data_IF_458612904689
#
_entry.id   IF_458612904689
#
_cell.length_a   1.000
_cell.length_b   1.000
_cell.length_c   1.000
_cell.angle_alpha   90.00
_cell.angle_beta   90.00
_cell.angle_gamma   90.00
#
_symmetry.space_group_name_H-M   'P 1'
#
loop_
_entity.id
_entity.type
_entity.pdbx_description
1 polymer ?
#
# COMPACT_ATOMS: atom_id res chain seq x y z
N UNK A 1 -11.92 -6.01 -29.60
CA UNK A 1 -11.91 -5.38 -28.78
C UNK A 1 -11.41 -4.42 -29.79
N UNK A 2 -11.56 -2.80 -28.94
CA UNK A 2 -10.87 -1.77 -29.65
C UNK A 2 -9.82 -1.91 -29.00
N UNK A 3 -8.40 -1.12 -29.21
CA UNK A 3 -7.16 -1.16 -28.77
C UNK A 3 -7.14 0.61 -28.67
N UNK A 4 -7.57 1.59 -27.38
CA UNK A 4 -7.31 2.67 -26.65
C UNK A 4 -5.82 3.02 -26.31
N UNK A 5 -5.44 3.79 -27.10
CA UNK A 5 -3.93 4.50 -26.81
C UNK A 5 -4.45 5.63 -26.21
N UNK A 6 -3.72 5.93 -24.93
CA UNK A 6 -2.97 7.28 -23.77
C UNK A 6 -1.73 7.80 -24.37
N UNK A 7 -1.42 8.99 -25.00
CA UNK A 7 -0.40 9.74 -25.03
C UNK A 7 -0.53 10.63 -23.97
N UNK A 8 0.34 10.77 -22.91
CA UNK A 8 1.44 11.85 -21.81
C UNK A 8 2.22 12.56 -22.35
N UNK A 9 2.42 13.77 -22.04
CA UNK A 9 3.35 14.21 -22.15
C UNK A 9 3.71 15.20 -21.08
N UNK A 10 5.18 16.10 -20.89
CA UNK A 10 5.46 16.74 -19.83
C UNK A 10 7.14 17.39 -20.28
N UNK A 11 7.04 18.24 -19.46
CA UNK A 11 8.51 19.69 -19.76
C UNK A 11 9.61 18.83 -19.67
N UNK A 12 9.42 17.94 -18.22
CA UNK A 12 11.01 16.93 -18.45
C UNK A 12 10.76 15.41 -18.69
N UNK A 13 11.83 14.94 -18.28
CA UNK A 13 11.68 13.63 -18.68
C UNK A 13 10.91 12.61 -17.18
N UNK A 14 11.68 13.60 -15.94
CA UNK A 14 11.33 13.12 -14.54
C UNK A 14 9.54 13.34 -14.64
N UNK A 15 8.80 14.12 -15.00
CA UNK A 15 7.79 14.26 -15.08
C UNK A 15 6.70 14.07 -15.94
N UNK A 16 7.70 13.23 -16.72
CA UNK A 16 6.67 12.74 -17.85
C UNK A 16 6.79 11.10 -17.10
N UNK A 17 7.94 10.49 -16.86
CA UNK A 17 7.71 9.36 -16.00
C UNK A 17 6.58 9.45 -14.74
N UNK A 18 6.78 10.25 -14.20
CA UNK A 18 5.67 10.91 -12.75
C UNK A 18 4.18 10.69 -13.67
N UNK A 19 3.77 11.52 -14.01
CA UNK A 19 2.94 11.40 -15.04
C UNK A 19 2.27 10.09 -15.49
N UNK A 20 2.90 9.57 -16.00
CA UNK A 20 2.61 8.47 -17.20
C UNK A 20 2.33 7.36 -15.93
N UNK A 21 3.41 7.13 -14.89
CA UNK A 21 2.85 5.87 -13.11
C UNK A 21 1.43 6.63 -13.28
N UNK A 22 1.54 7.86 -12.65
CA UNK A 22 -0.02 8.46 -12.25
C UNK A 22 -1.06 8.04 -13.13
N UNK A 23 -1.08 7.77 -14.72
CA UNK A 23 -1.94 7.73 -15.45
C UNK A 23 -2.20 6.20 -15.63
N UNK A 24 -1.08 5.61 -15.21
CA UNK A 24 -1.38 3.83 -15.18
C UNK A 24 -1.92 3.28 -14.46
N UNK A 25 -1.56 3.95 -13.01
CA UNK A 25 -2.68 3.51 -11.86
C UNK A 25 -3.63 4.02 -11.58
N UNK A 26 -4.24 5.64 -12.06
CA UNK A 26 -5.69 5.97 -12.61
C UNK A 26 -6.58 4.80 -13.24
N UNK A 27 -5.88 4.64 -14.20
CA UNK A 27 -6.55 3.46 -15.53
C UNK A 27 -6.60 1.97 -14.51
N UNK A 28 -5.48 1.61 -14.16
CA UNK A 28 -5.18 0.28 -13.16
C UNK A 28 -6.84 0.26 -12.33
N UNK A 29 -6.72 1.29 -11.30
CA UNK A 29 -7.68 1.73 -10.44
C UNK A 29 -9.24 1.74 -10.52
N UNK A 30 -9.29 2.67 -12.04
CA UNK A 30 -10.61 2.14 -12.14
C UNK A 30 -11.64 1.06 -12.73
N UNK A 31 -10.15 0.30 -13.80
CA UNK A 31 -10.73 -0.94 -14.10
C UNK A 31 -11.77 -1.79 -12.80
N UNK A 32 -9.97 -1.70 -11.59
CA UNK A 32 -10.43 -2.64 -10.42
C UNK A 32 -12.14 -2.21 -10.30
N UNK A 33 -12.31 -1.08 -9.92
CA UNK A 33 -13.17 -0.62 -9.33
C UNK A 33 -14.72 -0.59 -9.81
N UNK A 34 -14.69 -0.74 -11.34
CA UNK A 34 -15.67 -1.55 -12.37
C UNK A 34 -16.18 -2.87 -12.50
N UNK A 35 -14.68 -3.71 -11.88
CA UNK A 35 -15.05 -5.17 -11.51
C UNK A 35 -15.47 -5.47 -9.96
N UNK A 36 -15.16 -4.66 -9.30
CA UNK A 36 -15.65 -5.25 -8.10
C UNK A 36 -16.16 -4.32 -7.02
N UNK A 37 -16.42 -2.63 -7.30
CA UNK A 37 -17.03 -2.15 -6.76
C UNK A 37 -15.92 -0.90 -6.00
N UNK A 38 -16.29 -0.46 -4.94
CA UNK A 38 -15.21 0.71 -4.33
C UNK A 38 -15.97 0.92 -2.73
N UNK A 39 -14.82 0.90 -1.62
CA UNK A 39 -15.33 0.82 -0.54
C UNK A 39 -14.83 2.71 0.02
N UNK A 40 -14.89 2.60 1.12
CA UNK A 40 -14.60 3.84 2.17
C UNK A 40 -12.76 3.45 2.49
N UNK A 41 -12.31 4.84 1.80
CA UNK A 41 -10.68 4.76 1.71
C UNK A 41 -9.98 4.85 3.27
N UNK A 42 -8.65 5.27 3.37
CA UNK A 42 -8.16 5.86 4.55
C UNK A 42 -8.05 4.84 5.21
N UNK A 43 -7.96 3.29 5.12
CA UNK A 43 -7.77 2.34 6.32
C UNK A 43 -9.34 2.21 6.62
N UNK A 44 -10.65 2.93 6.08
CA UNK A 44 -11.31 2.73 6.86
C UNK A 44 -12.38 1.26 6.95
N UNK A 45 -12.19 1.05 5.45
CA UNK A 45 -13.01 -0.25 5.21
C UNK A 45 -12.23 -1.90 5.98
N UNK A 46 -11.21 -1.34 6.22
CA UNK A 46 -10.48 -2.49 7.20
C UNK A 46 -10.75 -2.39 8.69
N UNK A 47 -10.48 -1.51 8.84
CA UNK A 47 -11.22 -0.96 10.36
C UNK A 47 -12.37 -1.49 10.37
N UNK A 48 -13.57 -1.44 9.37
CA UNK A 48 -15.17 -1.99 9.21
C UNK A 48 -14.92 -3.38 9.43
N UNK A 49 -14.00 -4.13 8.96
CA UNK A 49 -13.75 -5.97 9.05
C UNK A 49 -13.59 -6.04 10.45
N UNK A 50 -13.04 -5.56 11.11
CA UNK A 50 -12.34 -6.13 12.32
C UNK A 50 -13.62 -6.55 13.55
N UNK A 51 -14.65 -6.32 13.41
CA UNK A 51 -15.96 -7.00 14.27
C UNK A 51 -16.16 -8.61 13.63
N UNK A 52 -15.59 -8.78 12.00
CA UNK A 52 -15.96 -9.97 11.57
C UNK A 52 -14.88 -10.91 12.07
N UNK A 53 -13.61 -9.99 12.10
CA UNK A 53 -12.69 -10.68 11.81
C UNK A 53 -12.57 -11.58 13.92
N UNK A 54 -12.71 -10.62 14.18
CA UNK A 54 -13.15 -10.75 15.76
C UNK A 54 -13.79 -12.40 16.41
N UNK A 55 -14.63 -11.91 15.60
CA UNK A 55 -15.29 -13.71 16.06
C UNK A 55 -15.17 -14.75 15.17
N UNK A 56 -14.09 -14.55 14.40
CA UNK A 56 -13.49 -15.52 14.17
C UNK A 56 -12.19 -15.65 15.31
N UNK A 57 -11.26 -15.19 15.83
CA UNK A 57 -10.69 -15.02 16.57
C UNK A 57 -11.47 -15.83 17.67
N UNK A 58 -12.45 -15.19 17.93
CA UNK A 58 -13.27 -15.89 19.38
C UNK A 58 -13.73 -17.64 18.61
N UNK A 59 -13.66 -17.62 17.77
CA UNK A 59 -14.03 -19.19 17.44
C UNK A 59 -12.78 -20.20 17.43
N UNK A 60 -11.63 -19.57 17.60
CA UNK A 60 -10.18 -20.59 17.58
C UNK A 60 -9.72 -20.90 18.89
N UNK A 61 -8.72 -21.48 18.98
CA UNK A 61 -7.75 -21.87 20.30
C UNK A 61 -6.48 -21.72 20.05
N UNK A 62 -5.31 -21.41 21.22
CA UNK A 62 -4.29 -21.64 20.61
C UNK A 62 -3.44 -20.93 19.95
N UNK A 63 -2.69 -21.26 19.01
CA UNK A 63 -1.76 -20.74 18.35
C UNK A 63 -2.59 -20.14 17.09
N UNK A 64 -3.75 -20.87 16.54
CA UNK A 64 -4.30 -20.36 15.75
C UNK A 64 -5.51 -19.40 15.55
N UNK A 65 -5.79 -18.82 17.49
CA UNK A 65 -6.36 -17.73 17.95
C UNK A 65 -5.31 -16.29 17.74
N UNK A 66 -4.37 -16.79 18.18
CA UNK A 66 -3.06 -15.69 18.46
C UNK A 66 -2.59 -15.79 16.68
N UNK A 67 -2.73 -16.70 15.82
CA UNK A 67 -2.82 -16.25 14.52
C UNK A 67 -3.73 -14.93 13.65
N UNK A 68 -5.15 -15.27 14.57
CA UNK A 68 -6.31 -14.66 14.23
C UNK A 68 -6.13 -13.44 14.67
N UNK A 69 -5.98 -13.44 15.81
CA UNK A 69 -5.24 -11.63 16.77
C UNK A 69 -4.69 -10.73 15.82
N UNK A 70 -3.27 -11.51 15.80
CA UNK A 70 -2.37 -10.98 14.75
C UNK A 70 -3.15 -9.80 13.63
N UNK A 71 -3.56 -10.74 12.75
CA UNK A 71 -4.68 -10.36 11.75
C UNK A 71 -5.53 -9.04 12.29
N UNK A 72 -6.37 -9.16 13.05
CA UNK A 72 -7.31 -8.51 13.51
C UNK A 72 -6.30 -7.05 14.35
N UNK A 73 -5.22 -7.07 14.70
CA UNK A 73 -4.69 -5.99 15.53
C UNK A 73 -3.49 -4.98 14.05
N UNK A 74 -3.45 -6.22 13.13
CA UNK A 74 -3.07 -5.29 12.06
C UNK A 74 -4.15 -4.38 10.80
N UNK A 75 -5.09 -4.96 10.91
CA UNK A 75 -5.90 -4.32 10.20
C UNK A 75 -6.04 -2.80 10.32
N UNK A 76 -5.65 -2.32 11.74
CA UNK A 76 -5.72 -0.79 12.02
C UNK A 76 -4.32 0.04 11.84
N UNK A 77 -3.67 -0.74 11.24
CA UNK A 77 -2.17 0.07 10.87
C UNK A 77 -1.99 1.13 9.59
N UNK A 78 -2.97 0.34 8.55
CA UNK A 78 -3.00 1.76 7.40
C UNK A 78 -3.65 3.18 7.74
N UNK A 79 -4.82 3.06 8.92
CA UNK A 79 -5.35 4.17 9.04
C UNK A 79 -4.60 4.70 10.22
N UNK A 80 -3.88 4.15 11.21
CA UNK A 80 -2.90 4.53 11.53
C UNK A 80 -1.78 5.49 11.22
N UNK A 81 -0.94 4.80 10.52
CA UNK A 81 0.00 5.41 9.75
C UNK A 81 -0.47 6.90 8.69
N UNK A 82 -1.34 6.45 7.68
CA UNK A 82 -2.29 8.03 7.92
C UNK A 82 -2.46 9.06 8.31
N UNK A 83 -2.96 8.78 9.36
CA UNK A 83 -3.27 9.92 10.83
C UNK A 83 -2.06 10.24 11.08
N UNK A 84 -0.60 9.35 11.29
CA UNK A 84 0.38 9.99 12.28
C UNK A 84 1.64 10.70 10.83
N UNK A 85 0.99 10.40 9.70
CA UNK A 85 1.92 10.42 8.53
C UNK A 85 1.06 12.52 8.42
N UNK A 86 -0.09 12.48 9.27
CA UNK A 86 -1.11 13.75 9.00
C UNK A 86 -0.84 14.38 10.19
N UNK A 87 -0.06 14.10 11.20
CA UNK A 87 0.39 15.20 12.63
C UNK A 87 -0.27 14.82 13.12
N UNK A 88 -1.73 13.97 13.10
CA UNK A 88 -2.75 13.22 14.33
C UNK A 88 -2.18 11.97 15.42
N UNK A 89 -2.68 11.90 16.13
CA UNK A 89 -2.65 10.83 16.86
C UNK A 89 -3.16 9.40 16.47
N UNK A 90 -2.17 8.44 15.74
CA UNK A 90 -3.21 7.75 15.74
C UNK A 90 -3.99 6.78 16.30
N UNK A 91 -3.77 6.75 17.35
CA UNK A 91 -4.55 6.02 18.31
C UNK A 91 -6.09 6.51 18.93
N UNK A 92 -6.04 7.62 18.70
CA UNK A 92 -6.93 8.74 19.25
C UNK A 92 -7.66 8.43 17.71
N UNK A 93 -7.00 8.57 16.55
CA UNK A 93 -7.78 8.51 15.21
C UNK A 93 -8.77 6.97 15.06
N UNK A 94 -8.10 6.12 15.04
CA UNK A 94 -8.30 4.78 14.74
C UNK A 94 -10.04 4.65 16.15
N UNK A 95 -9.47 4.64 17.24
CA UNK A 95 -10.68 4.88 18.41
C UNK A 95 -11.68 5.63 17.61
N UNK A 96 -11.90 6.67 17.51
CA UNK A 96 -12.89 7.49 16.88
C UNK A 96 -13.59 6.91 15.24
N UNK A 97 -12.40 6.68 14.75
CA UNK A 97 -13.28 5.39 13.30
C UNK A 97 -14.25 4.58 14.02
N UNK A 98 -13.37 3.45 14.62
CA UNK A 98 -14.24 2.37 14.78
C UNK A 98 -15.33 2.67 15.75
N UNK A 99 -16.05 3.76 16.84
CA UNK A 99 -16.79 4.35 17.14
C UNK A 99 -18.27 4.91 15.89
N UNK A 100 -17.61 5.31 14.92
CA UNK A 100 -18.51 5.88 13.75
C UNK A 100 -18.92 4.48 13.06
N UNK A 101 -19.48 4.87 12.11
CA UNK A 101 -20.51 3.81 11.62
C UNK A 101 -20.45 3.86 9.90
N UNK A 102 -20.91 2.85 8.94
CA UNK A 102 -20.78 3.18 7.81
C UNK A 102 -19.46 3.66 7.17
N UNK A 103 -19.48 4.62 6.15
CA UNK A 103 -18.51 4.96 5.17
C UNK A 103 -17.72 6.51 6.21
N UNK A 104 -18.21 6.62 7.30
CA UNK A 104 -17.53 8.02 8.36
C UNK A 104 -16.14 7.18 7.99
N UNK A 105 -15.32 8.21 8.04
CA UNK A 105 -13.61 7.96 8.42
C UNK A 105 -12.91 9.14 8.08
N UNK A 106 -11.75 9.22 8.74
CA UNK A 106 -10.86 9.80 8.79
C UNK A 106 -10.48 10.82 7.09
N UNK A 107 -10.93 12.00 7.00
CA UNK A 107 -10.11 12.57 5.84
C UNK A 107 -8.72 13.51 6.32
N UNK A 108 -8.00 12.75 6.20
CA UNK A 108 -6.15 12.97 6.76
C UNK A 108 -5.93 14.66 6.13
N UNK A 109 -6.10 15.06 4.90
CA UNK A 109 -6.53 16.28 4.26
C UNK A 109 -6.84 17.39 5.25
N UNK A 110 -7.56 17.20 5.31
CA UNK A 110 -8.66 18.12 6.63
C UNK A 110 -8.21 18.21 8.29
N UNK A 111 -8.24 16.63 8.50
CA UNK A 111 -8.25 16.31 9.72
C UNK A 111 -9.70 15.80 10.71
N UNK A 112 -10.90 16.14 9.41
CA UNK A 112 -12.19 15.94 9.55
C UNK A 112 -12.58 14.84 9.72
N UNK A 113 -13.77 13.83 10.50
CA UNK A 113 -14.25 12.70 10.12
C UNK A 113 -15.89 13.19 8.97
N UNK A 114 -15.43 12.55 8.40
CA UNK A 114 -16.91 12.47 6.62
C UNK A 114 -16.82 11.50 6.31
N UNK A 115 -18.34 11.51 5.36
CA UNK A 115 -18.25 10.13 4.69
C UNK A 115 -17.53 10.07 3.91
N UNK A 116 -16.66 9.28 3.89
CA UNK A 116 -15.43 9.09 2.93
C UNK A 116 -15.85 9.14 1.42
N UNK A 117 -16.78 8.10 0.99
CA UNK A 117 -17.26 7.87 -0.19
C UNK A 117 -18.08 9.14 -0.63
N UNK A 118 -18.55 9.42 0.40
CA UNK A 118 -18.96 11.44 -0.41
C UNK A 118 -18.35 12.07 -0.28
N UNK A 119 -17.05 11.86 0.14
CA UNK A 119 -16.12 13.07 -0.28
C UNK A 119 -15.42 12.85 -1.04
N UNK A 120 -15.36 11.51 -1.68
CA UNK A 120 -14.39 11.42 -2.92
C UNK A 120 -13.41 10.19 -2.74
N UNK A 121 -13.07 9.83 -1.38
CA UNK A 121 -12.08 9.58 -0.96
C UNK A 121 -12.43 7.72 -0.79
N UNK A 122 -11.61 7.44 -2.06
CA UNK A 122 -12.49 5.70 -1.99
C UNK A 122 -11.04 4.71 -2.70
N UNK A 123 -11.36 3.69 -1.97
CA UNK A 123 -10.60 2.45 -2.60
C UNK A 123 -11.53 1.74 -3.72
N UNK A 124 -10.82 1.49 -4.80
CA UNK A 124 -11.27 -0.49 -5.09
C UNK A 124 -11.21 -1.17 -4.24
N UNK A 125 -12.69 -2.43 -4.21
CA UNK A 125 -12.27 -3.23 -3.21
C UNK A 125 -11.67 -4.03 -3.74
N UNK A 126 -11.54 -4.36 -4.68
CA UNK A 126 -10.37 -5.61 -5.16
C UNK A 126 -8.81 -5.37 -4.59
N UNK A 127 -8.56 -3.67 -4.50
CA UNK A 127 -7.06 -3.13 -4.30
C UNK A 127 -7.40 -3.29 -2.45
N UNK A 128 -8.05 -3.01 -1.69
CA UNK A 128 -8.02 -3.69 -0.21
C UNK A 128 -8.14 -4.64 -0.13
N UNK A 129 -8.45 -5.47 -0.79
CA UNK A 129 -8.54 -7.03 -0.53
C UNK A 129 -7.29 -7.73 -0.71
N UNK A 130 -6.78 -7.52 -2.62
CA UNK A 130 -5.73 -7.60 -2.22
C UNK A 130 -4.69 -7.59 -2.12
N UNK A 131 -4.73 -6.36 -1.75
CA UNK A 131 -3.50 -5.73 -0.48
C UNK A 131 -3.11 -6.50 1.22
N UNK A 132 -4.33 -6.50 1.59
CA UNK A 132 -4.34 -7.92 2.68
C UNK A 132 -3.84 -9.17 2.38
N UNK A 133 -4.55 -10.07 0.89
CA UNK A 133 -4.51 -11.12 1.12
C UNK A 133 -2.75 -11.45 0.97
N UNK A 134 -2.08 -10.56 0.02
CA UNK A 134 -0.59 -10.41 -0.30
C UNK A 134 -0.30 -10.23 0.97
N UNK A 135 -0.11 -9.32 1.73
CA UNK A 135 0.68 -9.34 3.02
C UNK A 135 0.20 -10.56 3.89
N UNK A 136 -0.74 -11.13 4.03
CA UNK A 136 -0.71 -12.12 4.79
C UNK A 136 0.14 -13.39 4.21
N UNK A 137 0.02 -13.47 3.08
CA UNK A 137 0.78 -14.51 2.05
C UNK A 137 1.81 -14.54 2.43
N UNK A 138 2.91 -13.06 2.04
CA UNK A 138 4.00 -12.78 2.05
C UNK A 138 4.83 -13.09 4.10
N UNK A 139 3.74 -12.75 4.88
CA UNK A 139 3.89 -12.98 6.28
C UNK A 139 3.97 -14.32 7.18
N UNK A 140 3.35 -14.91 6.00
CA UNK A 140 3.08 -16.21 6.39
C UNK A 140 4.30 -17.07 6.04
N UNK A 141 4.71 -16.73 4.62
CA UNK A 141 6.19 -16.97 4.03
C UNK A 141 7.53 -16.92 5.03
N UNK A 142 7.27 -15.71 5.14
CA UNK A 142 8.38 -15.13 6.65
C UNK A 142 8.80 -15.85 7.63
N UNK A 143 7.31 -16.15 7.76
CA UNK A 143 7.29 -16.61 9.70
C UNK A 143 7.70 -17.85 9.59
N UNK A 144 6.87 -19.09 8.41
CA UNK A 144 7.68 -20.03 8.24
C UNK A 144 9.25 -20.50 7.22
N UNK A 145 9.71 -19.23 7.33
CA UNK A 145 11.43 -19.62 6.61
C UNK A 145 12.18 -19.74 7.92
N UNK A 146 12.31 -20.63 8.24
CA UNK A 146 13.93 -20.96 8.94
C UNK A 146 14.90 -21.33 8.61
N UNK A 147 15.35 -20.50 7.40
CA UNK A 147 16.77 -20.54 6.99
C UNK A 147 17.05 -19.84 5.78
N UNK A 148 18.01 -18.90 4.98
CA UNK A 148 18.05 -18.31 4.11
C UNK A 148 19.61 -18.41 3.91
N UNK A 149 19.88 -19.21 2.95
CA UNK A 149 21.19 -18.99 1.81
C UNK A 149 21.13 -18.03 1.17
N UNK A 150 22.41 -16.77 1.32
CA UNK A 150 22.76 -16.11 0.60
C UNK A 150 24.26 -16.38 0.01
N UNK A 151 24.69 -15.69 -1.06
CA UNK A 151 25.94 -15.85 -1.27
C UNK A 151 26.90 -14.72 -1.04
N UNK A 152 28.31 -15.13 -0.79
CA UNK A 152 29.00 -14.34 -0.21
C UNK A 152 29.01 -12.95 -0.99
N UNK A 153 28.94 -11.51 -0.38
CA UNK A 153 29.21 -10.69 -1.53
C UNK A 153 30.31 -10.68 -2.29
N UNK A 154 30.15 -10.61 -3.73
CA UNK A 154 31.17 -10.21 -4.70
C UNK A 154 32.42 -9.24 -3.79
N UNK A 155 33.63 -9.63 -4.25
CA UNK A 155 34.45 -8.85 -4.00
C UNK A 155 34.55 -7.49 -5.11
N UNK A 156 34.41 -7.37 -5.87
CA UNK A 156 34.41 -6.49 -6.68
C UNK A 156 33.71 -6.06 -8.00
N UNK A 157 32.48 -4.83 -6.57
CA UNK A 157 31.49 -4.05 -6.85
C UNK A 157 32.33 -2.22 -6.66
N UNK A 158 33.04 -2.83 -7.41
CA UNK A 158 33.88 -0.99 -7.89
C UNK A 158 32.86 -0.63 -8.81
N UNK A 159 32.30 0.79 -9.01
CA UNK A 159 31.32 1.20 -10.25
C UNK A 159 32.48 1.16 -11.55
N UNK A 160 32.02 0.88 -12.39
CA UNK A 160 32.63 1.05 -13.95
C UNK A 160 31.75 2.81 -13.67
N UNK A 161 32.77 3.56 -13.25
CA UNK A 161 32.25 5.31 -13.59
C UNK A 161 33.94 6.03 -14.00
N UNK A 162 33.48 6.49 -15.45
CA UNK A 162 34.18 6.52 -16.35
C UNK A 162 35.56 7.57 -15.76
N UNK A 163 36.40 7.42 -16.33
CA UNK A 163 37.65 8.52 -16.21
C UNK A 163 38.52 7.95 -17.58
N UNK A 164 38.12 8.72 -19.21
CA UNK A 164 39.32 9.33 -19.76
C UNK A 164 39.37 10.68 -20.06
N UNK A 165 39.96 11.65 -19.25
CA UNK A 165 40.99 11.78 -20.68
C UNK A 165 42.69 12.09 -20.20
N UNK A 166 43.64 11.46 -21.19
CA UNK A 166 44.79 12.39 -21.13
C UNK A 166 45.12 11.30 -21.99
N UNK A 167 45.32 12.59 -23.07
CA UNK A 167 46.52 12.80 -24.33
C UNK A 167 47.77 12.37 -24.46
N UNK A 168 48.09 11.57 -24.67
CA UNK A 168 49.89 11.34 -24.37
C UNK A 168 50.51 11.06 -25.67
N UNK A 169 51.01 12.33 -26.57
CA UNK A 169 51.69 12.08 -27.68
C UNK A 169 52.83 10.89 -27.12
N UNK A 170 52.99 10.09 -28.30
CA UNK A 170 53.92 8.91 -28.16
C UNK A 170 54.28 8.32 -29.91
N UNK A 171 55.16 9.01 -30.91
CA UNK A 171 55.79 8.26 -31.96
C UNK A 171 55.64 7.26 -32.78
N UNK A 172 55.69 7.45 -33.68
CA UNK A 172 55.97 6.20 -34.74
C UNK A 172 54.63 5.95 -35.75
#
# INVERSE_FOLDING_TARGET
>A
GGVAVIKVGAATEVELKEKKHRIEDAVSATRAAIEEGVVAGGGTALIRTRPAVLKVVESLTGDEATGARSVYDSLTAPARHIADNAGMEGAVAIQRVESEKGSIGLNAATGEYVDLVKAGIIDPAKVTRAALQNAASIAALVITTECLVADKPEKNGAPAGGGMPGGGMGMM
#
